data_IF_476085531221
#
_entry.id   IF_476085531221
#
_cell.length_a   1.000
_cell.length_b   1.000
_cell.length_c   1.000
_cell.angle_alpha   90.00
_cell.angle_beta   90.00
_cell.angle_gamma   90.00
#
_symmetry.space_group_name_H-M   'P 1'
#
loop_
_entity.id
_entity.type
_entity.pdbx_description
1 polymer ?
#
# COMPACT_ATOMS: atom_id res chain seq x y z
N UNK A 1 -9.86 6.83 21.49
CA UNK A 1 -10.73 7.66 20.85
C UNK A 1 -10.13 7.86 19.16
N UNK A 2 -11.34 7.46 18.56
CA UNK A 2 -11.09 7.39 17.00
C UNK A 2 -10.61 8.74 16.68
N UNK A 3 -9.94 9.25 15.57
CA UNK A 3 -9.75 10.32 15.50
C UNK A 3 -10.67 10.93 14.28
N UNK A 4 -11.07 12.41 14.42
CA UNK A 4 -12.48 12.80 13.93
C UNK A 4 -12.37 12.32 12.16
N UNK A 5 -11.01 11.86 11.56
CA UNK A 5 -11.35 11.16 10.11
C UNK A 5 -12.20 9.53 10.33
N UNK A 6 -11.92 9.17 11.36
CA UNK A 6 -12.59 7.70 11.84
C UNK A 6 -13.79 7.85 12.14
N UNK A 7 -14.42 9.32 12.79
CA UNK A 7 -15.58 9.29 12.62
C UNK A 7 -16.10 9.79 11.24
N UNK A 8 -15.63 10.09 10.93
CA UNK A 8 -16.28 10.66 9.18
C UNK A 8 -16.35 9.38 8.55
N UNK A 9 -15.41 8.35 8.64
CA UNK A 9 -15.64 7.24 7.54
C UNK A 9 -16.82 6.41 8.19
N UNK A 10 -17.46 6.35 9.67
CA UNK A 10 -18.44 6.02 10.40
C UNK A 10 -19.61 6.62 9.98
N UNK A 11 -19.59 7.88 9.46
CA UNK A 11 -20.95 8.63 9.23
C UNK A 11 -21.10 7.91 7.76
N UNK A 12 -20.12 7.71 6.48
CA UNK A 12 -20.27 7.62 5.37
C UNK A 12 -20.84 6.23 4.51
N UNK A 13 -20.42 5.34 6.20
CA UNK A 13 -21.37 4.40 6.16
C UNK A 13 -22.59 4.01 6.00
N UNK A 14 -23.25 5.05 7.23
CA UNK A 14 -24.77 4.72 7.56
C UNK A 14 -25.58 5.08 5.94
N UNK A 15 -25.30 4.91 5.05
CA UNK A 15 -26.37 4.01 4.16
C UNK A 15 -26.76 2.48 4.51
N UNK A 16 -27.42 2.40 5.70
CA UNK A 16 -28.19 1.27 6.11
C UNK A 16 -28.74 -0.22 5.58
N UNK A 17 -28.03 -1.05 4.96
CA UNK A 17 -28.56 -2.18 4.52
C UNK A 17 -30.22 -1.92 5.07
N UNK A 18 -31.24 -2.29 4.85
CA UNK A 18 -32.17 -2.47 5.61
C UNK A 18 -32.41 -3.97 6.21
N UNK A 19 -32.24 -3.76 7.38
CA UNK A 19 -32.55 -5.11 8.29
C UNK A 19 -31.32 -5.45 9.43
N UNK A 20 -30.50 -4.49 9.51
CA UNK A 20 -29.22 -4.45 10.51
C UNK A 20 -29.18 -3.56 11.67
N UNK A 21 -29.48 -3.52 13.23
CA UNK A 21 -29.62 -2.98 14.02
C UNK A 21 -27.77 -1.65 13.95
N UNK A 22 -28.25 -0.68 14.03
CA UNK A 22 -27.33 0.60 14.47
C UNK A 22 -25.81 -0.16 15.28
N UNK A 23 -25.83 -0.61 16.57
CA UNK A 23 -24.91 -1.69 16.90
C UNK A 23 -24.52 -2.78 16.90
N UNK A 24 -25.03 -3.74 15.71
CA UNK A 24 -24.67 -4.55 15.06
C UNK A 24 -23.80 -3.96 13.94
N UNK A 25 -23.78 -3.27 13.33
CA UNK A 25 -22.70 -2.14 12.39
C UNK A 25 -21.62 -1.71 13.26
N UNK A 26 -21.90 -1.09 13.97
CA UNK A 26 -20.71 -0.35 14.78
C UNK A 26 -19.89 -1.72 15.71
N UNK A 27 -20.19 -2.80 15.85
CA UNK A 27 -19.58 -4.00 17.11
C UNK A 27 -18.39 -4.77 15.72
N UNK A 28 -19.63 -4.92 14.48
CA UNK A 28 -18.83 -5.06 13.50
C UNK A 28 -17.45 -4.52 12.96
N UNK A 29 -17.71 -3.28 12.74
CA UNK A 29 -16.65 -2.24 12.43
C UNK A 29 -16.06 -1.96 13.60
N UNK A 30 -16.01 -2.24 14.51
CA UNK A 30 -14.71 -1.92 15.68
C UNK A 30 -14.14 -3.53 15.61
N UNK A 31 -14.97 -4.30 15.16
CA UNK A 31 -14.03 -5.60 14.99
C UNK A 31 -13.06 -5.82 13.87
N UNK A 32 -13.41 -5.59 13.10
CA UNK A 32 -12.60 -5.39 11.64
C UNK A 32 -11.38 -4.22 11.73
N UNK A 33 -11.66 -3.68 12.33
CA UNK A 33 -10.92 -2.13 12.84
C UNK A 33 -9.05 -3.03 13.89
N UNK A 34 -10.02 -3.62 15.20
CA UNK A 34 -9.17 -4.63 15.77
C UNK A 34 -8.40 -5.49 15.20
N UNK A 35 -9.24 -6.61 14.68
CA UNK A 35 -8.62 -7.55 13.68
C UNK A 35 -7.45 -7.24 12.39
N UNK A 36 -7.57 -5.66 12.08
CA UNK A 36 -6.64 -5.49 11.18
C UNK A 36 -6.64 -5.55 9.52
N UNK A 37 -8.41 -5.34 9.69
CA UNK A 37 -9.28 -5.68 8.50
C UNK A 37 -9.56 -4.61 7.90
N UNK A 38 -9.44 -3.45 8.34
CA UNK A 38 -9.48 -1.89 7.71
C UNK A 38 -8.54 -1.49 7.38
N UNK A 39 -7.85 -1.32 6.65
CA UNK A 39 -6.23 -0.15 6.33
C UNK A 39 -6.58 0.91 7.26
N UNK A 40 -5.40 1.39 7.34
CA UNK A 40 -5.51 2.58 8.00
C UNK A 40 -5.45 3.74 6.70
N UNK A 41 -6.58 5.00 7.30
CA UNK A 41 -6.90 6.17 6.29
C UNK A 41 -5.07 6.47 5.54
N UNK A 42 -4.25 6.37 6.01
CA UNK A 42 -3.21 6.60 5.12
C UNK A 42 -3.20 6.03 3.61
N UNK A 43 -4.01 4.88 3.64
CA UNK A 43 -3.69 3.98 2.69
C UNK A 43 -4.51 4.90 1.67
N UNK A 44 -5.36 5.30 1.56
CA UNK A 44 -6.56 6.10 1.15
C UNK A 44 -5.75 7.36 0.01
N UNK A 45 -4.74 8.11 1.12
CA UNK A 45 -4.37 9.09 0.18
C UNK A 45 -3.67 8.67 -1.16
N UNK A 46 -4.40 9.37 -2.14
CA UNK A 46 -3.71 9.05 -3.27
C UNK A 46 -1.87 10.04 -3.92
N UNK A 47 -0.70 9.16 -3.86
CA UNK A 47 0.23 10.04 -3.47
C UNK A 47 0.14 10.99 -4.97
N UNK A 48 -0.30 10.92 -5.78
CA UNK A 48 -0.16 12.37 -6.77
C UNK A 48 -1.21 13.62 -6.06
N UNK A 49 -2.00 13.41 -5.50
CA UNK A 49 -2.77 14.70 -4.66
C UNK A 49 -1.01 15.27 -3.84
N UNK A 50 0.06 14.58 -3.54
CA UNK A 50 0.76 14.87 -2.60
C UNK A 50 2.36 15.21 -4.05
N UNK A 51 1.68 15.34 -5.20
CA UNK A 51 3.32 15.96 -5.96
C UNK A 51 3.80 14.45 -6.35
N UNK A 52 3.49 13.33 -6.17
CA UNK A 52 4.03 12.14 -6.78
C UNK A 52 3.32 11.44 -7.65
N UNK A 53 3.23 12.33 -9.01
CA UNK A 53 2.50 11.67 -10.06
C UNK A 53 2.70 10.57 -10.82
N UNK A 54 4.46 9.79 -10.60
CA UNK A 54 4.42 8.99 -11.16
C UNK A 54 4.78 7.91 -10.17
N UNK A 55 4.27 6.34 -10.90
CA UNK A 55 4.22 4.87 -10.39
C UNK A 55 5.20 4.18 -11.09
N UNK A 56 6.08 3.76 -10.14
CA UNK A 56 6.94 2.32 -10.41
C UNK A 56 6.72 1.91 -9.66
N UNK A 57 6.88 0.18 -10.32
CA UNK A 57 7.14 -1.39 -9.66
C UNK A 57 8.76 -1.79 -9.84
N UNK A 58 9.40 -1.45 -8.66
CA UNK A 58 10.68 -2.23 -9.06
C UNK A 58 10.74 -3.88 -8.46
N UNK A 59 11.80 -4.68 -9.06
CA UNK A 59 11.97 -5.79 -8.53
C UNK A 59 13.57 -5.82 -8.14
N UNK A 60 13.57 -6.55 -6.87
CA UNK A 60 14.70 -5.94 -5.88
C UNK A 60 15.49 -7.46 -6.06
N UNK A 61 16.81 -7.68 -6.60
CA UNK A 61 17.39 -8.91 -5.57
C UNK A 61 18.36 -8.34 -4.65
N UNK A 62 18.39 -9.13 -3.46
CA UNK A 62 19.25 -9.08 -2.42
C UNK A 62 20.13 -10.34 -2.06
N UNK A 63 21.48 -9.78 -1.07
CA UNK A 63 21.72 -10.88 -1.04
C UNK A 63 21.58 -11.39 0.14
N UNK A 64 20.81 -12.58 0.37
CA UNK A 64 20.69 -13.27 1.57
C UNK A 64 21.38 -12.81 2.85
N UNK A 65 22.84 -12.43 3.32
CA UNK A 65 23.70 -11.87 3.94
C UNK A 65 23.05 -10.95 5.42
N UNK A 66 22.12 -10.06 4.34
CA UNK A 66 21.86 -8.87 5.40
C UNK A 66 20.78 -8.23 5.02
N UNK A 67 19.46 -9.00 5.21
CA UNK A 67 17.92 -9.07 4.82
C UNK A 67 17.64 -7.57 5.73
N UNK A 68 18.35 -7.80 6.73
CA UNK A 68 17.51 -6.39 7.89
C UNK A 68 17.78 -4.74 7.40
N UNK A 69 19.59 -5.16 6.79
CA UNK A 69 19.88 -3.69 6.49
C UNK A 69 18.67 -3.10 5.09
N UNK A 70 18.42 -4.50 4.23
CA UNK A 70 17.60 -4.19 3.11
C UNK A 70 16.45 -3.68 3.30
N UNK A 71 15.97 -3.73 4.01
CA UNK A 71 14.47 -3.79 5.02
C UNK A 71 14.74 -2.19 5.77
N UNK A 72 15.40 -2.04 6.35
CA UNK A 72 15.69 -0.65 7.19
C UNK A 72 16.20 0.15 5.93
N UNK A 73 16.87 -0.16 5.40
CA UNK A 73 17.20 0.91 4.05
C UNK A 73 15.94 1.41 2.82
N UNK A 74 15.25 0.82 2.86
CA UNK A 74 13.82 0.85 2.11
C UNK A 74 12.97 1.37 3.02
N UNK A 75 12.80 1.13 4.04
CA UNK A 75 11.77 1.74 4.97
C UNK A 75 12.21 3.15 5.21
N UNK A 76 13.32 4.16 5.15
CA UNK A 76 14.12 4.69 5.34
C UNK A 76 13.86 5.84 3.88
N UNK A 77 13.48 5.24 2.97
CA UNK A 77 12.76 5.90 1.43
C UNK A 77 11.04 6.07 1.06
N UNK A 78 10.52 7.01 2.40
CA UNK A 78 9.29 7.78 1.92
C UNK A 78 8.98 7.48 0.71
N UNK A 79 9.36 7.50 -0.28
CA UNK A 79 9.06 7.16 -1.72
C UNK A 79 8.72 5.95 -1.77
N UNK A 80 9.10 4.77 -0.83
CA UNK A 80 8.74 3.13 -1.14
C UNK A 80 7.79 3.12 -0.25
N UNK A 81 6.63 2.58 -0.82
CA UNK A 81 5.28 3.08 -0.15
C UNK A 81 4.68 1.60 -0.01
N UNK A 82 5.38 0.68 -0.54
CA UNK A 82 4.76 -0.68 -0.17
C UNK A 82 5.89 -1.88 -0.83
N UNK A 83 6.09 -2.73 -0.12
CA UNK A 83 7.35 -3.64 -0.38
C UNK A 83 6.93 -5.52 0.08
N UNK A 84 6.86 -6.25 -1.18
CA UNK A 84 6.82 -7.57 -0.64
C UNK A 84 7.20 -8.61 -1.21
N UNK A 85 7.45 -9.45 -0.16
CA UNK A 85 9.07 -10.80 -0.63
C UNK A 85 7.74 -11.09 -1.93
N UNK A 86 9.19 -11.69 -2.61
CA UNK A 86 8.12 -12.26 -3.72
C UNK A 86 8.67 -13.40 -4.31
N UNK A 87 8.07 -14.81 -4.78
CA UNK A 87 8.57 -15.72 -5.71
C UNK A 87 9.24 -15.29 -6.89
N UNK A 88 10.29 -16.22 -7.55
CA UNK A 88 10.74 -15.98 -9.17
C UNK A 88 12.02 -15.47 -9.17
N UNK A 89 12.15 -14.99 -10.02
CA UNK A 89 13.35 -14.29 -10.01
C UNK A 89 14.11 -12.89 -9.15
N UNK A 90 13.20 -12.43 -8.51
CA UNK A 90 13.49 -10.87 -7.87
C UNK A 90 13.15 -11.72 -6.09
N UNK A 91 13.80 -11.02 -4.98
CA UNK A 91 13.31 -11.24 -4.14
C UNK A 91 12.33 -10.47 -3.78
N UNK A 92 12.16 -9.36 -3.93
CA UNK A 92 11.43 -8.26 -3.22
C UNK A 92 10.82 -7.39 -4.46
N UNK A 93 9.61 -7.25 -4.47
CA UNK A 93 8.53 -6.48 -5.36
C UNK A 93 8.44 -4.91 -4.01
N UNK A 94 8.99 -3.53 -4.75
CA UNK A 94 8.39 -2.38 -4.06
C UNK A 94 7.84 -1.14 -5.22
N UNK A 95 6.58 -1.12 -4.28
CA UNK A 95 5.68 0.13 -5.12
C UNK A 95 6.06 1.20 -4.54
N UNK A 96 7.03 2.01 -5.68
CA UNK A 96 7.24 3.29 -5.50
C UNK A 96 6.88 4.12 -6.00
N UNK A 97 6.99 5.52 -5.39
CA UNK A 97 6.15 6.78 -6.03
C UNK A 97 7.29 7.47 -6.25
N UNK A 98 7.21 8.25 -6.99
CA UNK A 98 8.16 9.80 -7.36
C UNK A 98 7.63 11.31 -8.16
N UNK A 99 7.99 12.40 -8.08
CA UNK A 99 7.58 13.50 -8.95
C UNK A 99 7.56 13.36 -10.31
N UNK A 100 8.68 12.87 -11.17
CA UNK A 100 9.22 12.77 -12.31
C UNK A 100 10.29 11.63 -12.69
N UNK A 101 10.84 11.35 -13.47
CA UNK A 101 11.78 10.54 -14.01
C UNK A 101 12.88 10.91 -13.54
N UNK A 102 13.49 11.96 -13.33
CA UNK A 102 14.44 12.38 -12.69
C UNK A 102 14.92 12.20 -11.10
N UNK A 103 13.63 12.12 -10.57
CA UNK A 103 12.91 12.00 -8.84
C UNK A 103 13.46 10.27 -8.89
N UNK A 104 12.55 9.44 -9.92
CA UNK A 104 12.80 8.23 -9.97
C UNK A 104 13.97 7.39 -9.81
N UNK A 105 15.21 7.74 -10.89
CA UNK A 105 16.72 8.19 -10.96
C UNK A 105 16.83 8.21 -9.99
N UNK A 106 16.75 9.43 -8.75
CA UNK A 106 17.60 9.66 -7.93
C UNK A 106 17.10 8.77 -6.96
N UNK A 107 15.39 8.06 -6.59
CA UNK A 107 15.25 7.33 -5.80
C UNK A 107 16.06 5.70 -5.92
N UNK A 108 16.42 5.14 -7.38
CA UNK A 108 16.81 4.05 -7.76
C UNK A 108 18.07 4.13 -7.40
N UNK A 109 18.99 5.15 -7.64
CA UNK A 109 20.10 4.66 -7.00
C UNK A 109 20.18 5.13 -5.45
N UNK A 110 19.37 5.67 -4.73
CA UNK A 110 19.48 5.61 -3.45
C UNK A 110 19.36 4.09 -2.66
N UNK A 111 17.98 3.35 -3.35
CA UNK A 111 18.22 2.15 -3.58
C UNK A 111 19.54 0.80 -3.47
N UNK A 112 19.76 1.43 -4.82
CA UNK A 112 20.75 0.88 -5.08
C UNK A 112 21.98 0.76 -3.84
N UNK A 113 22.04 1.54 -3.47
CA UNK A 113 23.35 2.76 -2.44
C UNK A 113 22.99 1.73 -1.06
N UNK A 114 21.91 1.04 -0.74
CA UNK A 114 21.38 -0.07 0.55
C UNK A 114 22.56 -1.14 0.69
N UNK A 115 22.97 -1.24 1.45
CA UNK A 115 24.11 -2.64 1.85
C UNK A 115 23.13 -3.98 1.41
N UNK A 116 23.35 -4.61 0.36
CA UNK A 116 22.33 -6.29 0.00
C UNK A 116 21.82 -5.59 -0.85
N UNK A 117 21.24 -5.07 -1.25
CA UNK A 117 20.79 -4.85 -2.90
C UNK A 117 21.70 -5.09 -4.07
N UNK A 118 21.33 -6.00 -4.76
CA UNK A 118 22.54 -6.92 -5.69
C UNK A 118 22.06 -5.76 -6.94
N UNK A 119 20.40 -5.46 -7.51
CA UNK A 119 20.18 -5.39 -8.59
C UNK A 119 18.63 -4.63 -8.17
N UNK A 120 18.23 -3.98 -9.13
CA UNK A 120 17.10 -3.23 -9.38
C UNK A 120 16.71 -3.52 -10.91
N UNK A 121 15.14 -3.82 -11.43
CA UNK A 121 14.24 -4.21 -12.53
C UNK A 121 13.05 -2.77 -12.19
N UNK A 122 13.13 -1.97 -13.31
CA UNK A 122 12.23 -1.05 -13.08
C UNK A 122 11.29 -0.93 -13.90
N UNK A 123 9.65 -0.99 -13.55
CA UNK A 123 8.63 -0.99 -14.45
C UNK A 123 7.83 0.03 -14.21
N UNK A 124 7.78 0.97 -15.37
CA UNK A 124 6.86 2.28 -14.51
C UNK A 124 5.10 1.84 -15.15
N UNK A 125 4.91 2.64 -14.44
CA UNK A 125 3.06 2.32 -14.64
C UNK A 125 2.66 3.82 -15.49
N UNK A 126 2.29 3.03 -16.72
CA UNK A 126 1.81 4.03 -17.58
C UNK A 126 0.32 4.55 -17.45
N UNK A 127 -0.50 3.77 -16.78
CA UNK A 127 -2.04 3.81 -16.84
C UNK A 127 -2.70 2.98 -15.13
N UNK A 128 -3.02 3.17 -14.56
CA UNK A 128 -3.94 2.46 -13.47
C UNK A 128 -5.05 1.82 -14.84
N UNK A 129 -5.08 0.56 -14.95
CA UNK A 129 -6.37 0.52 -15.61
C UNK A 129 -7.02 -0.13 -15.08
N UNK A 130 -6.97 -0.53 -13.97
CA UNK A 130 -7.85 -1.37 -12.83
C UNK A 130 -7.26 -0.76 -10.95
N UNK A 131 -8.09 0.11 -10.59
CA UNK A 131 -7.81 0.52 -9.11
C UNK A 131 -8.10 -0.66 -8.33
N UNK A 132 -7.21 -0.36 -6.95
CA UNK A 132 -7.62 -1.76 -5.85
C UNK A 132 -8.92 -1.32 -5.65
N UNK A 133 -9.59 -2.55 -5.34
CA UNK A 133 -10.77 -2.89 -5.47
C UNK A 133 -11.33 -4.09 -4.84
N UNK A 134 -11.19 -4.28 -3.33
CA UNK A 134 -11.37 -5.01 -2.89
C UNK A 134 -12.67 -5.60 -2.38
N UNK A 135 -13.48 -4.72 -3.16
CA UNK A 135 -15.24 -4.71 -2.88
C UNK A 135 -15.73 -5.77 -3.83
N UNK A 136 -15.35 -6.05 -4.84
CA UNK A 136 -16.10 -7.36 -5.05
C UNK A 136 -15.40 -8.50 -4.50
N UNK A 137 -14.55 -8.85 -3.41
CA UNK A 137 -14.73 -9.79 -3.01
C UNK A 137 -15.50 -10.19 -1.60
N UNK A 138 -16.32 -8.80 -1.12
CA UNK A 138 -16.62 -9.04 -0.52
C UNK A 138 -18.71 -9.09 -0.88
N UNK A 139 -18.90 -8.78 -2.23
CA UNK A 139 -19.92 -9.17 -2.62
C UNK A 139 -20.06 -10.48 -3.02
N UNK A 140 -18.84 -11.46 -3.35
CA UNK A 140 -18.75 -12.74 -3.77
C UNK A 140 -19.29 -13.41 -2.01
N UNK A 141 -18.40 -12.66 -1.29
CA UNK A 141 -18.71 -12.98 0.09
C UNK A 141 -20.11 -13.33 1.24
N UNK A 142 -20.74 -12.57 0.28
CA UNK A 142 -22.15 -11.98 0.83
C UNK A 142 -23.50 -12.97 -0.12
N UNK A 143 -22.96 -13.17 -1.46
CA UNK A 143 -23.59 -14.00 -2.08
C UNK A 143 -23.61 -15.51 -2.21
N UNK A 144 -22.40 -15.70 -1.72
CA UNK A 144 -22.30 -17.49 -1.36
C UNK A 144 -22.59 -18.17 0.32
#
# INVERSE_FOLDING_TARGET
>A
MPTAAQAQVIHQVECQPPGVARNTVHARLRRMAVEDALKPFSRRVDPAALGYGLVAFMSLTMSQAEPESVHEGLLALPEVVEVHYTTGDADLLAHVVAMDTTDLHRITKAILAIDGVDRTSTAISLAEVIPYRPRSLLHRLANG
#
